data_IF_815914141333
#
_entry.id   IF_815914141333
#
_cell.length_a   1.000
_cell.length_b   1.000
_cell.length_c   1.000
_cell.angle_alpha   90.00
_cell.angle_beta   90.00
_cell.angle_gamma   90.00
#
_symmetry.space_group_name_H-M   'P 1'
#
loop_
_entity.id
_entity.type
_entity.pdbx_description
1 polymer ?
#
# COMPACT_ATOMS: atom_id res chain seq x y z
N UNK A 1 -6.56 -14.14 -4.55
CA UNK A 1 -7.82 -15.28 -4.02
C UNK A 1 -7.43 -16.32 -5.58
N UNK A 2 -6.70 -16.10 -6.64
CA UNK A 2 -7.59 -17.09 -7.38
C UNK A 2 -6.63 -18.06 -7.35
N UNK A 3 -5.47 -18.75 -6.78
CA UNK A 3 -5.08 -20.13 -7.06
C UNK A 3 -5.94 -21.26 -6.32
N UNK A 4 -6.58 -20.61 -5.20
CA UNK A 4 -7.12 -21.84 -4.54
C UNK A 4 -8.16 -22.62 -5.20
N UNK A 5 -9.06 -22.28 -5.78
CA UNK A 5 -10.01 -22.43 -7.01
C UNK A 5 -9.75 -23.60 -8.57
N UNK A 6 -8.36 -23.97 -8.29
CA UNK A 6 -7.76 -24.41 -9.34
C UNK A 6 -7.87 -26.10 -8.48
N UNK A 7 -7.18 -25.90 -7.59
CA UNK A 7 -6.78 -27.08 -6.31
C UNK A 7 -7.96 -27.87 -5.99
N UNK A 8 -9.19 -26.93 -5.75
CA UNK A 8 -10.66 -27.75 -5.04
C UNK A 8 -11.33 -28.34 -6.35
N UNK A 9 -11.18 -27.82 -7.30
CA UNK A 9 -11.92 -28.12 -8.71
C UNK A 9 -10.97 -29.49 -9.52
N UNK A 10 -9.61 -29.42 -8.88
CA UNK A 10 -8.69 -31.00 -9.19
C UNK A 10 -9.20 -32.02 -8.20
N UNK A 11 -9.13 -31.99 -6.68
CA UNK A 11 -9.81 -32.69 -5.84
C UNK A 11 -11.49 -33.27 -6.16
N UNK A 12 -11.72 -32.29 -6.63
CA UNK A 12 -13.77 -32.39 -6.51
C UNK A 12 -13.31 -33.60 -7.82
N UNK A 13 -12.83 -33.65 -8.85
CA UNK A 13 -12.44 -34.57 -9.82
C UNK A 13 -12.10 -35.58 -9.51
N UNK A 14 -11.14 -35.57 -8.73
CA UNK A 14 -10.16 -37.00 -8.36
C UNK A 14 -11.41 -37.25 -7.14
N UNK A 15 -12.24 -37.04 -6.64
CA UNK A 15 -13.19 -37.72 -5.85
C UNK A 15 -14.53 -38.37 -6.74
N UNK A 16 -14.25 -37.43 -8.03
CA UNK A 16 -16.09 -37.90 -8.33
C UNK A 16 -15.27 -39.40 -9.19
N UNK A 17 -14.02 -39.27 -10.00
CA UNK A 17 -13.10 -40.34 -10.27
C UNK A 17 -13.65 -41.73 -9.50
N UNK A 18 -12.88 -41.62 -8.42
CA UNK A 18 -13.26 -42.83 -6.83
C UNK A 18 -14.32 -43.17 -6.69
N UNK A 19 -15.38 -41.88 -6.94
CA UNK A 19 -16.96 -42.48 -6.55
C UNK A 19 -17.71 -43.52 -7.91
N UNK A 20 -17.56 -43.50 -9.03
CA UNK A 20 -17.56 -43.61 -10.14
C UNK A 20 -17.08 -44.80 -10.60
N UNK A 21 -15.70 -44.98 -9.96
CA UNK A 21 -14.83 -46.63 -10.29
C UNK A 21 -15.48 -47.16 -8.98
N UNK A 22 -15.80 -46.65 -7.69
CA UNK A 22 -16.50 -47.82 -6.72
C UNK A 22 -17.99 -48.47 -7.18
N UNK A 23 -18.44 -47.99 -7.94
CA UNK A 23 -20.19 -48.58 -8.98
C UNK A 23 -19.64 -49.74 -10.18
N UNK A 24 -18.80 -49.86 -10.55
CA UNK A 24 -18.16 -50.57 -11.40
C UNK A 24 -17.54 -52.16 -10.83
N UNK A 25 -18.46 -52.71 -10.25
CA UNK A 25 -17.74 -54.13 -10.05
C UNK A 25 -17.35 -54.66 -10.92
N UNK A 26 -16.43 -54.85 -11.56
CA UNK A 26 -15.75 -55.99 -12.70
C UNK A 26 -14.31 -56.02 -12.48
N UNK A 27 -13.68 -57.20 -12.31
CA UNK A 27 -12.55 -57.51 -12.04
C UNK A 27 -11.12 -57.58 -12.73
N UNK A 28 -11.41 -56.77 -13.53
CA UNK A 28 -10.17 -55.81 -14.84
C UNK A 28 -9.56 -54.96 -14.35
N UNK A 29 -9.60 -54.47 -13.01
CA UNK A 29 -9.13 -52.84 -12.48
C UNK A 29 -7.96 -53.01 -11.72
N UNK A 30 -7.46 -54.55 -11.54
CA UNK A 30 -5.84 -54.81 -11.06
C UNK A 30 -4.59 -53.71 -11.28
N UNK A 31 -5.08 -54.21 -12.64
CA UNK A 31 -3.58 -54.07 -13.71
C UNK A 31 -3.71 -52.54 -13.88
N UNK A 32 -4.86 -51.87 -14.05
CA UNK A 32 -5.13 -50.42 -14.29
C UNK A 32 -4.56 -49.14 -12.71
N UNK A 33 -5.08 -50.34 -11.34
CA UNK A 33 -4.51 -49.70 -9.93
C UNK A 33 -2.99 -49.68 -10.22
N UNK A 34 -1.91 -50.85 -10.70
CA UNK A 34 -1.10 -50.73 -9.80
C UNK A 34 -0.36 -49.92 -11.31
N UNK A 35 -0.51 -49.40 -12.50
CA UNK A 35 -0.31 -48.89 -13.78
C UNK A 35 0.06 -47.68 -13.01
N UNK A 36 -1.63 -47.00 -12.36
CA UNK A 36 -1.55 -45.64 -11.68
C UNK A 36 -0.95 -45.44 -10.48
N UNK A 37 -0.90 -46.47 -9.99
CA UNK A 37 0.23 -46.34 -8.45
C UNK A 37 1.11 -46.20 -8.93
N UNK A 38 2.03 -46.96 -10.17
CA UNK A 38 3.15 -47.03 -10.35
C UNK A 38 3.66 -45.48 -11.15
N UNK A 39 2.72 -44.86 -11.72
CA UNK A 39 2.87 -43.83 -12.33
C UNK A 39 2.56 -42.37 -11.58
N UNK A 40 2.12 -42.86 -10.21
CA UNK A 40 1.82 -42.04 -9.39
C UNK A 40 3.63 -41.94 -8.42
N UNK A 41 4.02 -43.04 -8.11
CA UNK A 41 5.10 -43.29 -7.55
C UNK A 41 6.05 -42.50 -8.04
N UNK A 42 6.25 -42.95 -9.45
CA UNK A 42 7.60 -42.22 -10.76
C UNK A 42 7.58 -40.41 -10.43
N UNK A 43 5.61 -40.12 -10.56
CA UNK A 43 5.47 -38.68 -10.68
C UNK A 43 6.42 -38.38 -8.68
N UNK A 44 5.81 -38.70 -7.58
CA UNK A 44 6.33 -38.25 -6.52
C UNK A 44 8.16 -38.65 -6.88
N UNK A 45 8.76 -39.28 -7.34
CA UNK A 45 9.80 -39.74 -6.94
C UNK A 45 10.38 -38.48 -8.25
N UNK A 46 10.22 -38.03 -9.27
CA UNK A 46 10.70 -37.02 -9.80
C UNK A 46 9.95 -36.09 -9.45
N UNK A 47 9.05 -35.57 -9.03
CA UNK A 47 8.98 -34.33 -8.09
C UNK A 47 10.18 -33.97 -7.02
N UNK A 48 10.57 -34.57 -6.19
CA UNK A 48 11.06 -34.70 -5.07
C UNK A 48 12.39 -34.88 -5.42
N UNK A 49 12.63 -35.09 -6.51
CA UNK A 49 14.55 -35.07 -7.10
C UNK A 49 14.28 -33.42 -7.96
N UNK A 50 13.39 -33.15 -8.94
CA UNK A 50 13.23 -31.54 -9.33
C UNK A 50 13.66 -30.67 -8.26
N UNK A 51 13.12 -30.68 -6.53
CA UNK A 51 13.06 -30.17 -6.23
C UNK A 51 14.60 -30.17 -5.24
N UNK A 52 15.12 -31.12 -5.30
CA UNK A 52 16.28 -31.37 -4.68
C UNK A 52 17.37 -30.67 -5.61
N UNK A 53 17.18 -31.02 -7.17
CA UNK A 53 18.18 -30.20 -8.49
C UNK A 53 17.55 -29.00 -8.01
N UNK A 54 16.86 -27.75 -7.93
CA UNK A 54 16.27 -26.59 -7.59
C UNK A 54 17.15 -25.98 -6.20
N UNK A 55 16.89 -26.93 -4.96
CA UNK A 55 17.79 -26.66 -4.08
C UNK A 55 19.30 -26.47 -4.23
N UNK A 56 19.62 -27.54 -5.00
CA UNK A 56 21.44 -27.48 -5.38
C UNK A 56 21.60 -26.73 -6.43
N UNK A 57 21.03 -25.96 -7.24
CA UNK A 57 20.96 -25.36 -8.44
C UNK A 57 21.19 -23.48 -7.62
N UNK A 58 20.13 -23.46 -6.56
CA UNK A 58 20.14 -22.49 -5.87
C UNK A 58 21.67 -22.24 -4.76
N UNK A 59 22.09 -23.48 -4.56
CA UNK A 59 23.27 -23.20 -3.34
C UNK A 59 24.34 -22.98 -4.63
N UNK A 60 24.50 -23.28 -5.81
CA UNK A 60 25.49 -22.93 -7.09
C UNK A 60 25.38 -22.03 -7.56
N UNK A 61 24.34 -20.96 -6.90
CA UNK A 61 24.16 -19.85 -7.48
C UNK A 61 23.47 -19.56 -9.11
N UNK A 62 23.14 -20.87 -9.60
CA UNK A 62 22.73 -21.17 -11.14
C UNK A 62 21.46 -20.79 -11.21
N UNK A 63 20.10 -20.41 -10.07
CA UNK A 63 19.10 -20.37 -10.07
C UNK A 63 19.14 -18.65 -9.46
N UNK A 64 19.24 -17.47 -10.42
CA UNK A 64 18.67 -16.19 -9.80
C UNK A 64 17.54 -16.29 -9.56
N UNK A 65 17.12 -16.13 -8.13
CA UNK A 65 15.98 -15.76 -7.96
C UNK A 65 15.20 -14.40 -9.32
N UNK A 66 14.40 -14.19 -9.74
CA UNK A 66 13.40 -13.46 -10.29
C UNK A 66 13.25 -12.40 -8.96
N UNK A 67 13.85 -12.36 -8.30
CA UNK A 67 13.87 -10.88 -7.14
C UNK A 67 13.74 -9.86 -8.48
N UNK A 68 13.14 -8.85 -7.84
CA UNK A 68 13.21 -7.32 -8.61
C UNK A 68 14.15 -6.96 -9.00
N UNK A 69 14.99 -6.78 -10.19
CA UNK A 69 16.02 -6.46 -10.59
C UNK A 69 16.25 -4.95 -10.05
N UNK A 70 17.11 -4.45 -9.03
CA UNK A 70 17.47 -2.97 -7.83
C UNK A 70 18.05 -2.28 -9.00
N UNK A 71 18.07 -2.52 -10.41
CA UNK A 71 18.75 -1.33 -10.86
C UNK A 71 18.06 -1.22 -12.51
N UNK A 72 16.69 -0.09 -12.10
CA UNK A 72 16.55 1.20 -12.73
C UNK A 72 16.55 2.43 -11.93
N UNK A 73 17.66 2.87 -12.07
CA UNK A 73 18.49 4.08 -12.03
C UNK A 73 17.38 4.99 -12.51
N UNK A 74 16.14 4.55 -12.34
CA UNK A 74 15.20 5.92 -12.84
C UNK A 74 15.68 6.93 -11.24
N UNK A 75 16.09 8.25 -12.05
CA UNK A 75 16.23 9.00 -11.10
C UNK A 75 14.75 9.85 -10.67
N UNK A 76 14.59 9.01 -9.47
CA UNK A 76 13.80 9.33 -8.50
C UNK A 76 13.28 11.39 -8.61
N UNK A 77 12.67 11.50 -9.37
CA UNK A 77 12.61 13.13 -9.41
C UNK A 77 11.82 13.54 -7.89
N UNK A 78 12.47 13.84 -7.05
CA UNK A 78 12.13 14.58 -5.70
C UNK A 78 11.50 15.66 -5.81
N UNK A 79 10.27 15.45 -5.54
CA UNK A 79 9.49 16.81 -5.43
C UNK A 79 10.00 17.63 -4.12
N UNK A 80 10.08 19.03 -4.00
CA UNK A 80 10.67 19.59 -2.97
C UNK A 80 10.20 19.77 -1.49
N UNK A 81 10.93 19.56 -1.08
CA UNK A 81 10.80 19.46 0.46
C UNK A 81 10.88 20.84 1.01
N UNK A 82 10.09 21.07 2.01
CA UNK A 82 10.11 22.78 2.57
C UNK A 82 10.06 22.49 4.19
N UNK A 83 11.09 23.03 4.50
CA UNK A 83 11.57 22.95 5.92
C UNK A 83 10.92 24.47 6.71
N UNK A 84 10.26 25.00 6.25
CA UNK A 84 10.60 26.43 6.53
C UNK A 84 8.78 27.10 6.25
N UNK A 85 7.76 27.11 7.32
CA UNK A 85 6.27 27.76 6.82
C UNK A 85 6.76 28.86 6.00
N UNK A 86 7.13 30.32 6.66
CA UNK A 86 7.65 30.94 6.02
C UNK A 86 8.06 31.05 4.18
N UNK A 87 8.78 29.72 3.82
CA UNK A 87 8.88 29.68 2.32
C UNK A 87 7.93 29.22 1.92
N UNK A 88 6.91 27.93 2.30
CA UNK A 88 5.91 27.57 2.02
C UNK A 88 4.63 28.35 2.13
N UNK A 89 4.70 29.39 3.03
CA UNK A 89 3.74 30.54 2.90
C UNK A 89 3.62 31.53 1.56
N UNK A 90 5.10 32.12 1.36
CA UNK A 90 5.22 32.82 0.44
C UNK A 90 5.19 32.32 -1.14
N UNK A 91 4.78 30.24 -1.10
CA UNK A 91 4.03 30.24 -2.38
C UNK A 91 3.07 29.97 -2.47
N UNK A 92 1.88 29.56 -1.17
CA UNK A 92 1.00 29.63 -1.38
C UNK A 92 -0.04 31.32 -1.61
N UNK A 93 0.46 32.03 -0.71
CA UNK A 93 -0.09 33.17 -1.09
C UNK A 93 0.14 33.64 -2.56
N UNK A 94 1.20 33.37 -3.25
CA UNK A 94 0.99 33.80 -4.22
C UNK A 94 -0.09 33.64 -5.37
N UNK A 95 -0.59 32.31 -4.80
CA UNK A 95 -1.89 31.44 -5.75
C UNK A 95 -3.05 31.50 -5.20
N UNK A 96 -3.75 32.55 -4.49
CA UNK A 96 -4.73 32.20 -3.91
C UNK A 96 -6.25 31.59 -3.60
N UNK A 97 -6.37 30.42 -3.48
CA UNK A 97 -7.61 29.39 -3.90
C UNK A 97 -8.63 30.03 -3.12
N UNK A 98 -9.43 29.20 -3.62
CA UNK A 98 -11.17 29.78 -2.43
C UNK A 98 -11.24 28.64 -1.64
N UNK A 99 -10.57 27.71 -1.89
CA UNK A 99 -10.67 26.37 -1.20
C UNK A 99 -9.10 25.60 -1.04
N UNK A 100 -8.64 25.50 0.20
CA UNK A 100 -7.44 24.80 0.01
C UNK A 100 -7.29 23.30 0.79
N UNK A 101 -6.60 22.35 0.09
CA UNK A 101 -6.82 20.93 -0.14
C UNK A 101 -5.53 20.69 0.26
N UNK A 102 -5.26 20.21 1.51
CA UNK A 102 -3.94 19.10 2.29
C UNK A 102 -4.22 18.00 2.64
N UNK A 103 -3.15 17.45 2.39
CA UNK A 103 -3.16 16.13 3.06
C UNK A 103 -1.77 15.94 4.36
N UNK A 104 -2.72 15.33 5.24
CA UNK A 104 -2.07 15.53 6.54
C UNK A 104 -1.39 13.49 7.06
N UNK A 105 -0.31 13.68 6.52
CA UNK A 105 0.01 11.99 6.90
C UNK A 105 0.22 12.02 8.05
N UNK A 106 0.17 11.06 8.98
CA UNK A 106 -0.02 10.49 10.41
C UNK A 106 0.66 9.33 10.94
N UNK A 107 1.31 9.05 11.79
CA UNK A 107 1.52 7.57 11.80
C UNK A 107 0.88 7.43 13.47
N UNK A 108 0.09 6.36 13.56
CA UNK A 108 -0.63 6.02 14.62
C UNK A 108 0.40 5.32 16.33
N UNK A 109 1.65 5.48 15.93
CA UNK A 109 2.99 5.57 16.94
C UNK A 109 3.49 7.18 17.04
N UNK A 110 3.48 8.18 16.10
CA UNK A 110 3.68 9.47 16.27
C UNK A 110 2.76 10.21 17.38
N UNK A 111 3.49 10.50 18.16
CA UNK A 111 2.71 10.97 19.57
C UNK A 111 2.59 12.77 19.33
N UNK A 112 3.16 13.20 18.51
CA UNK A 112 3.37 14.78 17.99
C UNK A 112 2.28 15.18 16.68
N UNK A 113 1.52 14.08 16.26
CA UNK A 113 0.53 13.91 15.03
C UNK A 113 -1.11 14.96 15.45
N UNK A 114 -0.92 14.00 16.92
CA UNK A 114 -1.86 15.04 17.46
C UNK A 114 -2.00 15.92 17.45
N UNK A 115 -1.12 16.69 17.67
CA UNK A 115 -1.25 18.15 17.72
C UNK A 115 -1.56 19.33 16.94
N UNK A 116 -1.21 18.58 15.58
CA UNK A 116 -2.06 19.44 14.25
C UNK A 116 -3.45 18.85 14.06
N UNK A 117 -3.67 17.65 14.58
CA UNK A 117 -5.45 17.53 14.71
C UNK A 117 -6.57 18.23 15.56
N UNK A 118 -5.56 17.90 16.48
CA UNK A 118 -6.04 18.73 17.78
C UNK A 118 -6.25 20.60 17.54
N UNK A 119 -5.52 21.16 16.96
CA UNK A 119 -5.46 22.67 16.65
C UNK A 119 -6.46 22.90 15.52
N UNK A 120 -6.63 21.67 14.68
CA UNK A 120 -7.76 22.24 13.69
C UNK A 120 -9.17 21.31 14.20
N UNK A 121 -9.42 20.44 14.66
CA UNK A 121 -10.39 19.91 14.83
C UNK A 121 -11.75 20.63 15.13
N UNK A 122 -11.98 21.81 15.83
CA UNK A 122 -13.08 22.34 16.01
C UNK A 122 -12.83 23.64 15.49
N UNK A 123 -12.51 23.95 14.65
CA UNK A 123 -12.09 25.00 13.74
C UNK A 123 -13.14 25.24 12.60
N UNK A 124 -13.86 26.43 12.69
CA UNK A 124 -14.87 26.50 12.06
C UNK A 124 -14.81 26.46 10.28
N UNK A 125 -13.76 27.14 9.62
CA UNK A 125 -13.04 27.49 8.46
C UNK A 125 -12.34 25.65 7.87
N UNK A 126 -12.50 24.65 8.67
CA UNK A 126 -11.61 23.69 8.61
C UNK A 126 -12.50 22.10 8.48
N UNK A 127 -12.92 21.83 7.58
CA UNK A 127 -13.19 20.16 7.30
C UNK A 127 -11.68 19.27 7.45
N UNK A 128 -12.08 18.00 8.42
CA UNK A 128 -11.43 17.55 8.78
C UNK A 128 -11.94 16.24 8.14
N UNK A 129 -11.08 15.38 7.38
CA UNK A 129 -11.41 14.26 6.69
C UNK A 129 -10.84 13.12 6.35
N UNK A 130 -10.92 11.96 7.60
CA UNK A 130 -10.46 10.82 7.68
C UNK A 130 -10.67 9.76 6.40
N UNK A 131 -9.56 9.54 5.41
CA UNK A 131 -9.45 9.18 4.27
C UNK A 131 -9.39 7.52 5.13
N UNK A 132 -10.42 6.56 4.46
CA UNK A 132 -10.32 5.14 4.82
C UNK A 132 -9.70 4.44 2.56
N UNK A 133 -9.78 3.42 3.24
CA UNK A 133 -8.88 2.74 1.87
C UNK A 133 -10.16 2.98 0.39
N UNK A 134 -10.84 2.61 0.91
CA UNK A 134 -11.99 2.45 -0.24
C UNK A 134 -12.92 4.06 -0.56
N UNK A 135 -12.16 5.27 0.07
CA UNK A 135 -12.69 6.46 -0.37
C UNK A 135 -12.26 7.12 -2.13
N UNK A 136 -12.98 8.05 -2.60
CA UNK A 136 -12.96 8.54 -3.48
C UNK A 136 -12.97 9.98 -2.95
N UNK A 137 -11.50 10.87 -3.73
CA UNK A 137 -11.29 12.08 -3.29
C UNK A 137 -12.26 13.19 -3.66
N UNK A 138 -12.76 12.83 -4.99
CA UNK A 138 -14.45 13.66 -5.46
C UNK A 138 -15.55 13.49 -4.48
N UNK A 139 -15.40 13.00 -3.74
CA UNK A 139 -16.87 12.75 -2.84
C UNK A 139 -16.49 13.12 -1.97
N UNK A 140 -15.37 13.13 -1.18
CA UNK A 140 -14.62 13.65 0.02
C UNK A 140 -14.92 15.20 0.02
N UNK A 141 -14.58 16.14 -1.09
CA UNK A 141 -14.18 17.29 -1.20
C UNK A 141 -15.59 18.78 -1.76
N UNK A 142 -16.59 17.41 -0.59
CA UNK A 142 -18.12 18.17 -1.24
C UNK A 142 -18.46 18.75 -0.01
N UNK A 143 -17.50 20.03 0.35
CA UNK A 143 -17.20 21.30 1.78
C UNK A 143 -17.64 22.23 1.01
N UNK A 144 -18.25 23.09 1.96
CA UNK A 144 -17.70 24.67 1.76
C UNK A 144 -17.15 25.76 2.43
N UNK A 145 -16.22 24.10 3.52
CA UNK A 145 -15.05 24.79 3.86
C UNK A 145 -13.41 25.29 3.39
N UNK A 146 -13.03 26.43 4.09
CA UNK A 146 -12.29 26.72 2.33
C UNK A 146 -11.04 25.95 3.00
N UNK A 147 -11.13 25.20 4.02
CA UNK A 147 -9.78 24.69 4.46
C UNK A 147 -10.31 23.02 4.19
N UNK A 148 -9.33 21.97 3.76
CA UNK A 148 -10.18 20.85 3.88
C UNK A 148 -9.04 19.99 4.05
N UNK A 149 -8.53 19.54 5.06
CA UNK A 149 -8.11 18.19 6.17
C UNK A 149 -7.45 17.04 5.45
N UNK A 150 -7.06 16.64 4.64
CA UNK A 150 -7.16 14.79 4.34
C UNK A 150 -6.28 14.48 5.26
N UNK A 151 -6.71 13.26 6.34
CA UNK A 151 -5.67 12.57 7.26
C UNK A 151 -5.67 11.41 6.70
N UNK A 152 -4.21 11.00 6.37
CA UNK A 152 -3.51 10.00 5.79
C UNK A 152 -3.22 8.98 6.74
N UNK A 153 -2.78 7.87 7.14
CA UNK A 153 -1.78 7.10 7.64
C UNK A 153 -0.96 6.18 7.17
N UNK A 154 0.59 6.72 7.84
CA UNK A 154 1.51 6.86 6.71
C UNK A 154 1.84 5.21 6.27
N UNK A 155 1.33 4.33 7.40
CA UNK A 155 1.89 2.96 7.55
C UNK A 155 0.81 2.28 7.02
N UNK A 156 -0.06 3.09 6.59
CA UNK A 156 -1.25 1.90 5.41
C UNK A 156 -0.28 2.12 4.10
N UNK A 157 0.06 1.11 3.28
CA UNK A 157 0.41 1.25 2.18
C UNK A 157 0.11 1.90 1.17
N UNK A 158 -1.30 1.78 1.00
CA UNK A 158 -2.21 2.11 0.03
C UNK A 158 -2.59 3.93 0.12
N UNK A 159 -2.72 4.07 1.66
CA UNK A 159 -2.41 5.46 2.08
C UNK A 159 -1.12 6.68 1.43
N UNK A 160 -0.24 5.45 1.11
CA UNK A 160 0.82 6.27 0.48
C UNK A 160 1.51 6.56 -0.73
N UNK A 161 1.04 5.27 -1.87
CA UNK A 161 0.95 4.94 -2.93
C UNK A 161 0.70 6.27 -3.75
N UNK A 162 -0.64 6.68 -3.54
CA UNK A 162 -1.51 7.71 -4.26
C UNK A 162 -1.05 8.70 -4.02
N UNK A 163 0.35 8.98 -3.18
CA UNK A 163 0.58 10.47 -3.15
C UNK A 163 1.83 10.79 -4.10
N UNK A 164 2.21 11.62 -4.52
CA UNK A 164 3.46 12.20 -5.74
C UNK A 164 4.16 12.24 -4.80
N UNK A 165 4.26 12.08 -3.11
CA UNK A 165 5.93 12.31 -2.35
C UNK A 165 6.27 10.75 -1.93
N UNK A 166 5.09 9.65 -2.72
CA UNK A 166 5.26 8.09 -2.25
C UNK A 166 7.11 7.71 -1.30
N UNK A 167 7.80 8.04 -2.43
CA UNK A 167 9.27 7.54 -1.67
C UNK A 167 9.50 8.45 -0.68
N UNK A 168 9.53 9.70 -0.74
CA UNK A 168 10.20 10.43 0.30
C UNK A 168 9.21 10.15 1.81
N UNK A 169 7.94 9.84 1.48
CA UNK A 169 7.01 9.48 2.62
C UNK A 169 7.67 8.24 2.94
N UNK A 170 7.68 7.13 2.57
CA UNK A 170 8.39 5.81 2.62
C UNK A 170 9.63 5.81 3.11
N UNK A 171 10.29 6.59 2.91
CA UNK A 171 11.52 6.92 3.18
C UNK A 171 12.02 7.17 4.62
N UNK A 172 10.96 8.32 4.60
CA UNK A 172 10.96 9.01 6.24
C UNK A 172 10.15 8.12 7.49
N UNK A 173 8.69 7.77 6.86
CA UNK A 173 8.03 6.69 7.86
C UNK A 173 8.58 5.96 8.09
N UNK A 174 9.82 5.17 7.74
CA UNK A 174 9.87 3.97 7.68
C UNK A 174 11.29 4.35 9.20
N UNK A 175 11.43 5.57 9.19
CA UNK A 175 12.93 6.24 9.79
C UNK A 175 12.42 7.03 11.17
N UNK A 176 11.54 7.92 11.20
CA UNK A 176 10.56 8.89 12.27
C UNK A 176 9.61 9.14 11.75
N UNK A 177 8.29 8.75 12.53
CA UNK A 177 6.61 9.39 12.47
C UNK A 177 6.80 10.82 13.22
N UNK A 178 7.05 11.21 12.12
CA UNK A 178 6.86 12.74 12.63
C UNK A 178 5.55 13.11 11.41
N UNK A 179 4.48 13.91 11.79
CA UNK A 179 3.39 14.32 10.56
C UNK A 179 4.18 14.98 9.37
N UNK A 180 3.87 14.73 8.27
CA UNK A 180 3.56 15.72 7.34
C UNK A 180 2.47 16.00 6.49
N UNK A 181 2.80 17.24 5.99
CA UNK A 181 1.92 18.47 5.22
C UNK A 181 2.11 18.22 3.85
N UNK A 182 1.46 17.80 2.79
CA UNK A 182 1.59 18.04 1.34
C UNK A 182 0.10 19.04 0.97
N UNK A 183 0.90 20.20 0.56
CA UNK A 183 -0.26 20.66 -0.21
C UNK A 183 0.72 20.79 -1.89
N UNK A 184 -0.05 20.43 -2.19
CA UNK A 184 -0.21 20.76 -4.04
C UNK A 184 1.43 19.83 -4.66
N UNK A 185 2.54 20.80 -4.83
CA UNK A 185 3.48 20.41 -5.59
C UNK A 185 5.11 20.30 -4.46
N UNK A 186 4.62 20.57 -2.98
CA UNK A 186 5.28 20.90 -1.95
C UNK A 186 5.03 19.72 -0.22
N UNK A 187 5.78 19.14 0.19
CA UNK A 187 5.72 18.59 1.14
C UNK A 187 6.43 19.56 2.39
N UNK A 188 5.94 19.06 3.29
CA UNK A 188 6.72 20.14 4.59
C UNK A 188 6.60 18.92 5.85
N UNK A 189 7.50 18.72 6.64
CA UNK A 189 7.73 18.02 7.94
C UNK A 189 7.96 18.97 9.12
N UNK A 190 8.23 18.50 10.49
CA UNK A 190 7.87 19.23 11.60
C UNK A 190 6.58 19.56 12.51
N UNK A 191 6.22 19.21 13.18
CA UNK A 191 4.66 19.69 14.01
C UNK A 191 4.73 21.35 14.24
N UNK A 192 5.92 21.74 14.34
CA UNK A 192 5.69 23.79 14.65
C UNK A 192 5.21 24.42 13.31
N UNK A 193 6.54 23.60 12.54
CA UNK A 193 6.02 24.25 11.09
C UNK A 193 4.99 24.08 10.21
N UNK A 194 4.54 22.80 10.44
CA UNK A 194 3.01 22.77 10.34
C UNK A 194 2.22 23.44 10.50
N UNK A 195 2.06 23.83 12.00
CA UNK A 195 1.19 24.54 12.80
C UNK A 195 1.68 25.97 12.58
N UNK A 196 2.66 26.89 12.06
CA UNK A 196 2.93 27.79 11.81
C UNK A 196 2.08 28.02 10.49
N UNK A 197 2.04 27.18 9.32
CA UNK A 197 1.44 27.31 8.06
C UNK A 197 0.27 27.11 8.25
N UNK A 198 -0.77 26.34 9.37
CA UNK A 198 -1.75 26.72 9.39
C UNK A 198 -2.57 27.42 10.22
N UNK A 199 -1.62 28.01 11.46
CA UNK A 199 -2.43 29.56 12.01
C UNK A 199 -2.40 30.28 10.50
N UNK A 200 -0.98 30.69 10.09
CA UNK A 200 -0.96 32.11 8.80
C UNK A 200 -2.54 31.45 7.87
N UNK A 201 -2.97 30.38 7.81
CA UNK A 201 -4.16 29.64 6.63
C UNK A 201 -5.32 30.44 7.25
N UNK A 202 -5.11 29.83 8.59
CA UNK A 202 -6.41 30.65 9.36
C UNK A 202 -6.63 32.07 9.24
N UNK A 203 -5.77 32.57 10.08
CA UNK A 203 -6.16 34.10 9.82
C UNK A 203 -6.39 34.66 8.71
N UNK A 204 -5.96 34.04 7.10
CA UNK A 204 -7.12 34.45 6.18
C UNK A 204 -8.23 34.60 6.01
N UNK A 205 -9.02 33.74 6.74
CA UNK A 205 -10.67 33.26 6.75
C UNK A 205 -10.98 33.82 8.70
N UNK A 206 -10.68 34.70 9.17
CA UNK A 206 -10.54 34.87 10.44
C UNK A 206 -11.13 36.49 10.38
N UNK A 207 -10.62 36.76 9.31
CA UNK A 207 -10.96 38.78 9.43
C UNK A 207 -11.88 38.85 8.03
#
# INVERSE_FOLDING_TARGET
>A
MKKISKYIAIIAILFLARFLCIKEKKTDNLLFYYCFFFCFIKYIIMRKLIFLIVIVLSFLGLIESRGRNPNRNSKINRLPVIKDSTKLISIIDKTPKKQYITYVYHSSICSYCSLITDALKDNEHVEMVDMDEDSKLEDLIKTDKPIVVILKNINKEDSVERSKFYHELQTKGGKLCVPALEIDDHIMYESQEILAFYKHLLSKFEN
#
